data_IF_449108655574
#
_entry.id   IF_449108655574
#
_cell.length_a   1.000
_cell.length_b   1.000
_cell.length_c   1.000
_cell.angle_alpha   90.00
_cell.angle_beta   90.00
_cell.angle_gamma   90.00
#
_symmetry.space_group_name_H-M   'P 1'
#
loop_
_entity.id
_entity.type
_entity.pdbx_description
1 polymer ?
#
# COMPACT_ATOMS: atom_id res chain seq x y z
N UNK A 1 -6.42 8.69 -0.61
CA UNK A 1 -6.46 7.39 -0.30
C UNK A 1 -6.27 7.05 1.33
N UNK A 2 -6.56 7.64 2.16
CA UNK A 2 -6.29 7.05 3.30
C UNK A 2 -8.05 6.41 4.04
N UNK A 3 -8.74 7.09 3.34
CA UNK A 3 -9.98 6.70 4.36
C UNK A 3 -10.03 5.14 3.77
N UNK A 4 -9.94 4.65 2.19
CA UNK A 4 -9.90 3.62 1.46
C UNK A 4 -9.40 2.48 2.33
N UNK A 5 -7.71 2.93 2.73
CA UNK A 5 -7.26 2.07 3.30
C UNK A 5 -7.48 2.03 5.08
N UNK A 6 -8.11 2.85 5.99
CA UNK A 6 -8.97 2.44 6.72
C UNK A 6 -9.91 1.26 6.83
N UNK A 7 -10.34 1.56 5.76
CA UNK A 7 -11.77 1.03 5.79
C UNK A 7 -11.41 -0.50 5.07
N UNK A 8 -10.17 -0.83 4.42
CA UNK A 8 -9.60 -2.33 3.85
C UNK A 8 -9.13 -2.64 5.58
N UNK A 9 -8.79 -1.89 6.23
CA UNK A 9 -7.58 -2.46 7.60
C UNK A 9 -9.18 -2.97 8.93
N UNK A 10 -10.17 -2.74 8.18
CA UNK A 10 -11.36 -2.17 9.34
C UNK A 10 -11.73 -1.64 10.02
N UNK A 11 -11.08 0.15 9.59
CA UNK A 11 -10.97 0.86 11.02
C UNK A 11 -12.24 1.89 10.22
N UNK A 12 -13.03 2.60 11.13
CA UNK A 12 -13.85 3.77 10.99
C UNK A 12 -13.10 4.78 10.61
N UNK A 13 -13.44 5.72 9.54
CA UNK A 13 -13.24 6.75 9.02
C UNK A 13 -13.36 7.93 10.32
N UNK A 14 -13.95 7.59 11.05
CA UNK A 14 -13.83 8.27 12.21
C UNK A 14 -12.95 8.55 13.26
N UNK A 15 -12.07 7.29 13.05
CA UNK A 15 -11.51 7.01 14.27
C UNK A 15 -10.19 7.50 13.67
N UNK A 16 -9.46 8.67 14.53
CA UNK A 16 -8.39 9.98 14.25
C UNK A 16 -7.17 9.35 14.56
N UNK A 17 -6.97 8.40 15.46
CA UNK A 17 -5.87 8.09 16.56
C UNK A 17 -4.63 7.76 15.58
N UNK A 18 -5.26 6.58 14.86
CA UNK A 18 -4.59 6.29 13.78
C UNK A 18 -3.87 6.82 12.50
N UNK A 19 -4.26 7.96 12.12
CA UNK A 19 -4.33 8.39 11.15
C UNK A 19 -2.88 9.17 10.25
N UNK A 20 -1.98 9.75 11.78
CA UNK A 20 -0.71 9.79 11.49
C UNK A 20 0.32 8.38 10.84
N UNK A 21 0.08 7.20 11.77
CA UNK A 21 0.86 6.21 11.59
C UNK A 21 0.64 5.79 10.19
N UNK A 22 -0.85 5.72 9.57
CA UNK A 22 -1.24 5.32 8.52
C UNK A 22 -0.60 6.03 7.89
N UNK A 23 -0.83 7.64 7.49
CA UNK A 23 0.13 8.21 6.89
C UNK A 23 1.31 8.78 6.43
N UNK A 24 2.29 8.03 7.58
CA UNK A 24 3.59 7.54 7.82
C UNK A 24 3.86 6.09 7.08
N UNK A 25 3.27 5.25 7.08
CA UNK A 25 3.28 3.82 6.39
C UNK A 25 2.76 3.74 4.57
N UNK A 26 2.15 4.57 4.44
CA UNK A 26 1.84 5.17 2.68
C UNK A 26 2.79 5.39 2.48
N UNK A 27 3.66 6.60 3.11
CA UNK A 27 4.77 7.16 2.45
C UNK A 27 6.10 6.53 2.18
N UNK A 28 5.65 5.58 3.38
CA UNK A 28 7.16 4.29 3.62
C UNK A 28 6.81 3.47 2.52
N UNK A 29 5.53 3.21 2.41
CA UNK A 29 5.49 1.83 1.16
C UNK A 29 5.37 2.49 0.05
N UNK A 30 5.37 3.63 -0.59
CA UNK A 30 5.32 4.14 -2.00
C UNK A 30 7.14 4.47 -2.08
N UNK A 31 7.60 4.75 -1.10
CA UNK A 31 8.98 4.90 -1.44
C UNK A 31 9.74 3.57 -1.78
N UNK A 32 9.40 2.41 -0.95
CA UNK A 32 9.78 1.18 -0.97
C UNK A 32 9.58 0.53 -2.31
N UNK A 33 8.10 0.71 -2.75
CA UNK A 33 7.65 0.37 -4.14
C UNK A 33 8.57 1.01 -4.92
N UNK A 34 8.69 2.73 -5.16
CA UNK A 34 9.84 3.07 -6.17
C UNK A 34 11.49 2.53 -5.88
N UNK A 35 12.00 2.27 -5.11
CA UNK A 35 12.86 1.95 -4.25
C UNK A 35 13.49 0.51 -4.84
N UNK A 36 12.53 -0.43 -5.43
CA UNK A 36 11.95 -1.94 -5.94
C UNK A 36 11.95 -1.52 -7.04
N UNK A 37 11.65 -0.68 -8.09
CA UNK A 37 11.89 -0.84 -9.07
C UNK A 37 10.05 -0.50 -9.87
N UNK A 38 9.37 -0.01 -9.38
CA UNK A 38 8.21 0.49 -9.73
C UNK A 38 7.84 1.64 -10.11
N UNK A 39 7.50 1.77 -11.29
CA UNK A 39 7.52 3.42 -12.05
C UNK A 39 6.56 4.52 -11.03
N UNK A 40 7.44 5.52 -10.05
CA UNK A 40 6.38 6.36 -9.81
C UNK A 40 4.94 6.66 -10.26
N UNK A 41 4.40 7.07 -11.59
CA UNK A 41 3.35 7.62 -11.62
C UNK A 41 2.60 6.32 -11.37
N UNK A 42 2.68 4.94 -11.01
CA UNK A 42 1.94 3.57 -10.79
C UNK A 42 2.12 3.89 -9.25
N UNK A 43 3.08 4.02 -8.69
CA UNK A 43 3.58 3.62 -7.09
C UNK A 43 2.33 5.26 -6.22
N UNK A 44 2.16 6.21 -6.75
CA UNK A 44 1.86 7.17 -6.42
C UNK A 44 0.06 7.18 -7.02
N UNK A 45 -0.24 6.27 -7.77
CA UNK A 45 -1.86 6.11 -8.23
C UNK A 45 -2.42 5.91 -7.38
N UNK A 46 -3.03 6.77 -6.56
CA UNK A 46 -4.59 6.73 -5.78
C UNK A 46 -5.53 5.76 -5.95
N UNK A 47 -5.50 5.40 -7.72
CA UNK A 47 -7.30 5.12 -8.55
C UNK A 47 -6.79 3.09 -8.79
N UNK A 48 -5.12 2.81 -9.06
CA UNK A 48 -4.30 1.72 -9.15
C UNK A 48 -4.83 0.55 -8.18
N UNK A 49 -5.69 -0.22 -8.07
CA UNK A 49 -6.32 -1.11 -7.62
C UNK A 49 -5.26 -2.20 -7.07
N UNK A 50 -3.87 -2.15 -7.70
CA UNK A 50 -3.10 -2.79 -7.54
C UNK A 50 -2.11 -1.99 -5.75
N UNK A 51 -2.32 -0.61 -6.45
CA UNK A 51 -1.44 -0.03 -5.31
C UNK A 51 -1.94 0.15 -4.25
N UNK A 52 -3.60 0.25 -3.99
CA UNK A 52 -3.78 0.38 -3.17
C UNK A 52 -3.84 -0.98 -2.17
N UNK A 53 -3.63 -1.93 -2.64
CA UNK A 53 -3.63 -3.60 -2.08
C UNK A 53 -2.33 -3.53 -1.96
N UNK A 54 -0.93 -2.95 -2.15
CA UNK A 54 0.43 -3.36 -1.52
C UNK A 54 0.43 -2.12 -0.41
N UNK A 55 -0.24 -1.25 -0.55
CA UNK A 55 -0.17 -0.13 0.53
C UNK A 55 -1.33 -0.67 1.58
N UNK A 56 -2.22 -1.14 1.69
CA UNK A 56 -3.17 -2.42 2.69
C UNK A 56 -2.48 -3.22 3.46
N UNK A 57 -1.87 -3.75 2.14
CA UNK A 57 -0.93 -5.15 2.90
C UNK A 57 0.22 -4.90 3.90
N UNK A 58 1.27 -3.89 3.66
CA UNK A 58 2.09 -2.60 4.04
C UNK A 58 1.64 -2.30 5.35
N UNK A 59 0.35 -1.30 5.75
CA UNK A 59 -0.04 -0.60 6.48
C UNK A 59 -0.32 -1.74 7.59
N UNK A 60 -0.89 -2.54 7.11
CA UNK A 60 -1.74 -4.06 8.11
C UNK A 60 -0.64 -4.65 8.55
N UNK A 61 0.97 -4.99 8.62
CA UNK A 61 1.95 -5.25 8.56
C UNK A 61 2.36 -4.41 9.94
N UNK A 62 2.21 -2.80 9.75
CA UNK A 62 3.12 -1.97 10.68
C UNK A 62 2.50 -1.54 11.54
N UNK A 63 1.40 -1.49 11.34
CA UNK A 63 -0.03 -1.01 12.18
C UNK A 63 -0.49 -2.24 13.67
N UNK A 64 0.29 -3.10 13.46
CA UNK A 64 0.20 -3.94 14.70
C UNK A 64 -1.55 -4.58 15.24
N UNK A 65 -2.43 -4.49 14.14
CA UNK A 65 -3.70 -5.20 14.52
C UNK A 65 -3.63 -6.70 14.56
N UNK A 66 -2.50 -7.27 13.75
CA UNK A 66 -2.31 -8.44 14.33
C UNK A 66 -0.42 -8.87 14.04
N UNK A 67 0.38 -8.97 14.67
CA UNK A 67 1.37 -8.94 15.00
C UNK A 67 1.43 -10.68 14.10
N UNK A 68 0.68 -11.64 14.31
CA UNK A 68 0.97 -12.82 14.16
C UNK A 68 1.05 -13.33 12.59
N UNK A 69 0.11 -12.74 11.78
CA UNK A 69 -0.02 -12.29 10.58
C UNK A 69 1.24 -11.05 10.10
N UNK A 70 2.30 -10.63 10.73
CA UNK A 70 2.83 -9.55 10.26
C UNK A 70 3.71 -10.09 8.79
N UNK A 71 4.59 -10.88 8.90
CA UNK A 71 5.14 -11.28 7.58
C UNK A 71 4.50 -12.25 6.79
N UNK A 72 3.39 -12.54 6.96
CA UNK A 72 2.64 -13.03 5.58
C UNK A 72 2.04 -11.99 5.24
N UNK A 73 1.70 -10.65 5.77
CA UNK A 73 1.49 -9.73 4.72
C UNK A 73 2.77 -8.95 4.48
N UNK A 74 4.01 -9.05 4.80
CA UNK A 74 4.72 -8.23 3.84
C UNK A 74 5.30 -9.38 2.61
N UNK A 75 5.07 -11.26 3.12
CA UNK A 75 5.42 -11.68 1.77
C UNK A 75 4.47 -11.14 0.88
N UNK A 76 2.75 -11.85 0.91
CA UNK A 76 2.14 -11.03 0.16
C UNK A 76 2.66 -9.72 -0.37
N UNK A 77 3.01 -8.45 0.15
CA UNK A 77 3.17 -7.31 0.13
C UNK A 77 4.11 -7.43 -1.52
N UNK A 78 5.34 -8.21 -0.77
CA UNK A 78 6.53 -8.18 -2.06
C UNK A 78 6.10 -8.53 -3.00
N UNK A 79 5.23 -9.71 -3.20
CA UNK A 79 4.68 -10.75 -3.89
C UNK A 79 3.94 -9.77 -5.08
N UNK A 80 3.07 -8.72 -4.10
CA UNK A 80 2.33 -7.67 -5.47
C UNK A 80 3.48 -6.20 -5.56
N UNK A 81 4.26 -6.02 -5.41
CA UNK A 81 4.93 -5.08 -5.63
C UNK A 81 5.92 -5.86 -6.86
N UNK A 82 6.14 -7.00 -6.98
CA UNK A 82 7.11 -7.89 -7.73
C UNK A 82 6.43 -7.33 -9.23
N UNK A 83 5.06 -8.13 -8.48
CA UNK A 83 4.22 -8.08 -10.37
C UNK A 83 4.10 -6.28 -10.71
N UNK A 84 3.64 -5.27 -10.24
CA UNK A 84 3.30 -3.90 -10.28
C UNK A 84 4.97 -3.54 -11.07
N UNK A 85 6.27 -3.88 -10.80
CA UNK A 85 7.18 -3.70 -11.39
C UNK A 85 7.46 -4.58 -13.08
N UNK A 86 6.58 -5.43 -13.24
CA UNK A 86 6.42 -6.10 -14.05
C UNK A 86 5.06 -5.05 -14.85
N UNK A 87 4.76 -4.44 -14.64
CA UNK A 87 3.21 -3.84 -15.39
C UNK A 87 3.39 -2.89 -16.07
N UNK A 88 5.02 -2.44 -15.88
CA UNK A 88 5.84 -1.21 -16.90
C UNK A 88 5.22 0.36 -16.40
N UNK A 89 4.92 1.07 -17.35
CA UNK A 89 4.22 2.73 -17.33
C UNK A 89 3.15 2.03 -18.41
N UNK A 90 1.88 1.65 -17.88
CA UNK A 90 0.67 1.80 -18.46
C UNK A 90 1.00 2.67 -19.18
N UNK A 91 1.02 3.08 -21.05
CA UNK A 91 0.58 3.56 -22.24
C UNK A 91 -0.87 3.75 -22.17
N UNK A 92 -0.81 4.69 -21.86
CA UNK A 92 -2.46 5.35 -21.72
C UNK A 92 -3.20 5.66 -23.10
N UNK A 93 -3.31 4.91 -23.68
CA UNK A 93 -3.97 4.64 -25.37
C UNK A 93 -5.11 5.93 -25.42
N UNK A 94 -4.76 7.11 -25.62
CA UNK A 94 -5.48 8.34 -26.17
C UNK A 94 -7.01 7.88 -26.84
#
# INVERSE_FOLDING_TARGET
MINLIKKRCGISENVKIYDNDIEMYIKDCIQDMISSGVSKTIAESEEDAAVLTAITLYVSAYLGIDRTDTEKYLDLYRKKVFRLTLEGDKIVEQ
#
